data_IF_354202239938
#
_entry.id   IF_354202239938
#
_cell.length_a   1.000
_cell.length_b   1.000
_cell.length_c   1.000
_cell.angle_alpha   90.00
_cell.angle_beta   90.00
_cell.angle_gamma   90.00
#
_symmetry.space_group_name_H-M   'P 1'
#
loop_
_entity.id
_entity.type
_entity.pdbx_description
1 polymer ?
#
# COMPACT_ATOMS: atom_id res chain seq x y z
N UNK A 1 2.40 -14.52 7.66
CA UNK A 1 2.12 -13.17 7.40
C UNK A 1 1.60 -12.85 6.04
N UNK A 2 0.45 -12.47 5.04
CA UNK A 2 0.12 -11.92 3.90
C UNK A 2 0.81 -10.91 3.72
N UNK A 3 1.08 -10.90 2.10
CA UNK A 3 1.40 -9.55 1.11
C UNK A 3 0.32 -9.63 0.23
N UNK A 4 -0.02 -8.45 0.09
CA UNK A 4 -1.33 -7.71 -0.92
C UNK A 4 -0.63 -6.84 -1.76
N UNK A 5 -0.86 -6.75 -3.51
CA UNK A 5 -0.10 -5.68 -3.80
C UNK A 5 -0.97 -5.45 -5.10
N UNK A 6 -1.65 -4.37 -5.13
CA UNK A 6 -2.05 -3.68 -6.52
C UNK A 6 -2.16 -4.44 -8.09
N UNK A 7 -2.76 -4.38 -9.11
CA UNK A 7 -2.61 -4.63 -10.38
C UNK A 7 -1.53 -3.94 -10.96
N UNK A 8 -0.80 -3.02 -10.72
CA UNK A 8 -0.02 -2.04 -11.60
C UNK A 8 1.14 -2.94 -12.37
N UNK A 9 1.10 -3.06 -13.54
CA UNK A 9 2.16 -4.26 -14.55
C UNK A 9 3.47 -3.48 -13.92
N UNK A 10 4.31 -2.79 -12.92
CA UNK A 10 5.55 -3.13 -12.24
C UNK A 10 5.68 -3.95 -11.30
N UNK A 11 4.54 -4.24 -10.64
CA UNK A 11 4.64 -4.99 -9.44
C UNK A 11 4.08 -6.44 -10.29
N UNK A 12 3.99 -6.56 -11.79
CA UNK A 12 3.55 -7.85 -12.05
C UNK A 12 5.22 -8.79 -12.54
N UNK A 13 6.31 -7.66 -13.15
CA UNK A 13 7.58 -8.09 -13.42
C UNK A 13 8.24 -9.41 -12.54
N UNK A 14 8.84 -10.03 -13.65
CA UNK A 14 9.41 -11.55 -13.12
C UNK A 14 10.27 -11.84 -11.77
N UNK A 15 11.06 -10.59 -11.99
CA UNK A 15 12.18 -10.32 -10.53
C UNK A 15 11.44 -9.69 -9.63
N UNK A 16 10.20 -9.51 -9.76
CA UNK A 16 9.29 -9.36 -8.28
C UNK A 16 8.55 -10.67 -7.99
N UNK A 17 8.05 -10.77 -8.67
CA UNK A 17 7.26 -12.48 -8.49
C UNK A 17 8.12 -13.39 -8.15
N UNK A 18 9.34 -13.56 -8.74
CA UNK A 18 10.07 -14.52 -7.93
C UNK A 18 10.88 -14.30 -6.54
N UNK A 19 10.95 -12.71 -6.16
CA UNK A 19 11.35 -12.39 -4.74
C UNK A 19 10.29 -12.89 -4.02
N UNK A 20 8.46 -12.54 -4.48
CA UNK A 20 7.45 -12.40 -3.66
C UNK A 20 7.29 -14.48 -3.38
N UNK A 21 7.67 -15.21 -4.13
CA UNK A 21 7.46 -16.49 -4.23
C UNK A 21 8.21 -17.01 -3.51
N UNK A 22 9.79 -16.60 -3.36
CA UNK A 22 10.87 -16.92 -2.16
C UNK A 22 10.56 -16.27 -1.14
N UNK A 23 10.12 -15.32 -0.97
CA UNK A 23 10.21 -14.65 0.39
C UNK A 23 8.37 -15.14 0.82
N UNK A 24 7.24 -15.10 0.66
CA UNK A 24 6.04 -15.47 0.89
C UNK A 24 5.48 -16.44 0.59
N UNK A 25 5.71 -17.26 -0.15
CA UNK A 25 5.60 -18.77 -1.00
C UNK A 25 4.03 -18.25 -1.77
N UNK A 26 3.17 -19.06 -1.44
CA UNK A 26 1.82 -18.97 -1.69
C UNK A 26 0.98 -18.15 -0.70
N UNK A 27 1.79 -17.50 -0.04
CA UNK A 27 1.10 -16.01 1.31
C UNK A 27 0.89 -14.61 0.97
N UNK A 28 0.58 -15.01 -0.35
CA UNK A 28 1.06 -13.27 -1.34
C UNK A 28 -0.02 -13.65 -2.36
N UNK A 29 -0.60 -12.58 -2.62
CA UNK A 29 -1.93 -11.90 -3.51
C UNK A 29 -1.50 -10.72 -5.09
N UNK A 30 -1.89 -10.74 -5.63
CA UNK A 30 -1.57 -10.17 -7.27
C UNK A 30 -1.76 -10.73 -8.37
N UNK A 31 -1.58 -9.81 -9.44
CA UNK A 31 -2.12 -10.29 -10.60
C UNK A 31 -1.01 -11.61 -11.27
N UNK A 32 -0.04 -12.11 -11.01
CA UNK A 32 0.95 -12.37 -11.33
C UNK A 32 1.35 -13.93 -10.06
N UNK A 33 0.25 -13.83 -9.07
CA UNK A 33 0.55 -14.85 -8.24
C UNK A 33 -0.26 -15.87 -8.43
N UNK A 34 -0.42 -16.59 -7.25
CA UNK A 34 -0.82 -18.62 -7.47
C UNK A 34 -2.47 -17.89 -7.33
N UNK A 35 -2.71 -16.46 -5.74
CA UNK A 35 -3.71 -16.13 -5.68
C UNK A 35 -3.57 -15.22 -6.08
N UNK A 36 -4.75 -15.24 -7.26
CA UNK A 36 -5.07 -13.95 -8.06
C UNK A 36 -5.95 -12.78 -7.67
N UNK A 37 -5.67 -11.25 -7.57
CA UNK A 37 -6.65 -10.04 -7.30
C UNK A 37 -7.67 -9.87 -8.22
N UNK A 38 -8.89 -9.59 -8.25
CA UNK A 38 -9.72 -9.25 -9.24
C UNK A 38 -9.24 -8.24 -10.27
N UNK A 39 -9.28 -7.53 -10.95
CA UNK A 39 -9.44 -6.49 -11.88
C UNK A 39 -10.13 -5.03 -10.74
N UNK A 40 -9.48 -4.46 -11.08
CA UNK A 40 -10.16 -3.37 -11.06
C UNK A 40 -10.84 -2.63 -9.19
N UNK A 41 -9.65 -3.42 -8.63
CA UNK A 41 -10.36 -3.53 -6.89
C UNK A 41 -9.76 -2.76 -6.34
N UNK A 42 -9.36 -1.01 -6.63
CA UNK A 42 -8.96 -0.33 -5.75
C UNK A 42 -9.32 -0.25 -4.51
N UNK A 43 -10.91 -0.40 -4.60
CA UNK A 43 -11.88 -0.38 -3.10
C UNK A 43 -11.56 -1.54 -2.38
N UNK A 44 -10.24 -2.55 -2.99
CA UNK A 44 -10.35 -3.59 -1.76
C UNK A 44 -9.01 -3.51 -1.55
N UNK A 45 -7.73 -2.71 -1.27
CA UNK A 45 -7.37 -2.95 -1.08
C UNK A 45 -6.86 -1.82 0.24
N UNK A 46 -6.78 -2.02 1.70
CA UNK A 46 -6.64 -0.90 2.90
C UNK A 46 -6.05 0.27 2.53
N UNK A 47 -4.91 0.20 2.04
CA UNK A 47 -3.82 0.91 1.53
C UNK A 47 -4.83 2.25 0.56
N UNK A 48 -5.42 2.12 -0.28
CA UNK A 48 -6.69 2.77 -0.82
C UNK A 48 -7.78 3.19 -0.08
N UNK A 49 -8.39 2.52 -0.18
CA UNK A 49 -9.78 2.13 1.06
C UNK A 49 -9.78 3.65 2.05
N UNK A 50 -8.42 3.46 2.49
CA UNK A 50 -8.52 3.97 3.87
C UNK A 50 -6.91 4.90 4.14
N UNK A 51 -6.28 4.04 4.23
CA UNK A 51 -4.74 4.82 4.96
C UNK A 51 -4.68 5.81 3.33
N UNK A 52 -4.54 5.95 2.62
CA UNK A 52 -4.57 7.01 1.40
C UNK A 52 -5.45 8.48 1.99
N UNK A 53 -6.80 7.77 1.88
CA UNK A 53 -7.70 8.86 1.89
C UNK A 53 -7.10 9.91 3.31
N UNK A 54 -6.84 9.13 4.60
CA UNK A 54 -6.54 9.44 5.68
C UNK A 54 -5.56 10.76 5.78
N UNK A 55 -4.55 9.83 5.48
CA UNK A 55 -2.96 10.60 5.14
C UNK A 55 -2.87 12.12 4.24
N UNK A 56 -3.68 11.51 2.72
CA UNK A 56 -4.10 12.98 2.31
C UNK A 56 -4.85 13.97 3.00
N UNK A 57 -5.76 13.73 4.38
CA UNK A 57 -6.31 14.73 4.50
C UNK A 57 -5.43 15.25 5.39
N UNK A 58 -4.67 14.57 6.06
CA UNK A 58 -4.03 14.87 7.26
C UNK A 58 -2.42 15.92 6.83
N UNK A 59 -1.78 15.22 5.73
CA UNK A 59 -0.90 15.84 5.03
C UNK A 59 -0.91 17.03 4.45
N UNK A 60 -2.12 17.39 3.72
CA UNK A 60 -2.69 18.63 2.76
C UNK A 60 -3.10 19.64 3.76
N UNK A 61 -3.80 19.22 4.75
CA UNK A 61 -4.37 20.05 5.60
C UNK A 61 -3.78 21.43 5.51
N UNK A 62 -2.25 21.77 5.48
CA UNK A 62 -1.70 22.77 5.14
C UNK A 62 -1.10 22.48 4.33
N UNK A 63 -0.50 24.20 3.41
CA UNK A 63 0.15 23.99 1.55
C UNK A 63 1.20 23.47 1.97
N UNK A 64 1.65 21.93 1.21
CA UNK A 64 3.14 21.51 1.23
C UNK A 64 4.14 22.74 1.35
N UNK A 65 5.18 22.29 1.63
CA UNK A 65 6.20 23.41 1.33
C UNK A 65 7.25 22.60 0.65
N UNK A 66 8.04 21.91 1.44
CA UNK A 66 9.37 21.01 0.84
C UNK A 66 9.39 19.68 0.89
N UNK A 67 10.09 19.02 0.15
CA UNK A 67 10.07 17.48 0.08
C UNK A 67 9.99 17.02 1.67
N UNK A 68 11.35 17.69 2.13
CA UNK A 68 11.76 17.25 3.66
C UNK A 68 10.41 17.02 4.85
N UNK A 69 9.66 18.19 4.54
CA UNK A 69 8.33 19.07 5.71
C UNK A 69 7.13 17.96 4.89
N UNK A 70 6.82 17.47 3.53
CA UNK A 70 6.54 16.57 3.10
C UNK A 70 6.63 14.74 3.70
N UNK A 71 7.58 14.98 3.60
CA UNK A 71 8.45 13.57 4.61
C UNK A 71 8.02 13.45 6.06
N UNK A 72 8.10 14.66 6.72
CA UNK A 72 7.86 14.68 8.02
C UNK A 72 6.66 14.67 8.71
N UNK A 73 5.56 14.88 7.31
CA UNK A 73 4.04 15.19 7.87
C UNK A 73 4.04 13.90 7.73
N UNK A 74 3.80 13.01 6.30
CA UNK A 74 3.80 11.78 6.58
C UNK A 74 3.97 10.86 7.57
N UNK A 75 5.47 11.19 8.13
CA UNK A 75 5.44 10.09 9.84
C UNK A 75 4.72 10.54 10.56
N UNK A 76 4.43 11.92 10.81
CA UNK A 76 3.74 12.45 12.00
C UNK A 76 2.24 12.26 11.73
N UNK A 77 1.85 11.96 10.22
CA UNK A 77 0.32 11.33 10.05
C UNK A 77 0.17 9.52 10.50
N UNK A 78 1.11 8.86 9.72
CA UNK A 78 1.01 7.52 10.27
C UNK A 78 1.81 7.42 11.62
N UNK A 79 2.35 8.02 12.47
CA UNK A 79 2.02 7.65 14.00
C UNK A 79 0.87 7.84 14.98
N UNK A 80 -0.10 8.99 13.99
CA UNK A 80 -1.31 8.93 14.96
C UNK A 80 -2.30 7.93 14.40
N UNK A 81 -2.31 7.00 13.30
CA UNK A 81 -3.45 5.90 13.38
C UNK A 81 -3.10 4.90 14.15
N UNK A 82 -4.54 4.58 14.83
CA UNK A 82 -5.09 4.05 15.52
C UNK A 82 -4.58 2.13 14.89
N UNK A 83 -3.68 1.28 15.47
CA UNK A 83 -3.52 -0.02 14.76
C UNK A 83 -5.26 -0.67 14.90
N UNK A 84 -5.97 -0.39 16.13
CA UNK A 84 -7.36 -0.69 15.79
C UNK A 84 -8.10 -1.03 14.64
N UNK A 85 -7.81 0.59 13.98
CA UNK A 85 -8.34 0.79 12.91
C UNK A 85 -7.73 0.18 11.13
N UNK A 86 -6.78 -0.51 11.71
CA UNK A 86 -6.02 -1.29 10.07
C UNK A 86 -6.32 -2.60 10.88
N UNK A 87 -7.53 -3.78 9.89
CA UNK A 87 -7.45 -4.46 10.80
C UNK A 87 -7.02 -5.81 10.56
#
# INVERSE_FOLDING_TARGET
MWFQQDRCPAHSARNVTEFLNRKFGDRWIGRSGSNKWPARSLDLTPLDFYLWGKLKAEVYREKPTTKLDMQERIRRACSVIDTNEIC
#
